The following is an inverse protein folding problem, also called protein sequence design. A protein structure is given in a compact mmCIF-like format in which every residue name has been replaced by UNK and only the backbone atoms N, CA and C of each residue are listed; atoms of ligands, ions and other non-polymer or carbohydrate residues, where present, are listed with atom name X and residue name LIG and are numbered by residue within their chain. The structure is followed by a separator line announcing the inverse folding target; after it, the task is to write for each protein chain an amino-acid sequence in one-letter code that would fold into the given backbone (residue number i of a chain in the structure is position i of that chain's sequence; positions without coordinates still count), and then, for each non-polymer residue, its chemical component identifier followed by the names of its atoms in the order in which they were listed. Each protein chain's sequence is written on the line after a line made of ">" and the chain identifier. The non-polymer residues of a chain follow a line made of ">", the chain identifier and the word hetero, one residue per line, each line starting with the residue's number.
data_IF_752623129016
#
_entry.id   IF_752623129016
#
_cell.length_a   1.000
_cell.length_b   1.000
_cell.length_c   1.000
_cell.angle_alpha   90.00
_cell.angle_beta   90.00
_cell.angle_gamma   90.00
#
_symmetry.space_group_name_H-M   'P 1'
#
loop_
_entity.id
_entity.type
_entity.pdbx_description
1 polymer ?
#
# COMPACT_ATOMS: atom_id res chain seq x y z
N UNK A 1 -4.20 -1.80 -1.85
CA UNK A 1 -2.68 -1.43 -2.11
C UNK A 1 -1.72 -0.57 -1.74
N UNK A 2 -0.61 -0.84 -1.48
CA UNK A 2 0.83 -0.34 -0.80
C UNK A 2 0.65 1.10 -1.15
N UNK A 3 0.92 1.71 0.26
CA UNK A 3 0.91 3.48 0.02
C UNK A 3 2.49 4.08 0.90
N UNK A 4 2.86 5.18 0.90
CA UNK A 4 3.88 5.69 1.84
C UNK A 4 2.77 6.86 2.45
N UNK A 5 3.08 7.03 4.02
CA UNK A 5 2.91 8.19 4.69
C UNK A 5 4.06 9.28 4.26
N UNK A 6 4.29 10.21 4.12
CA UNK A 6 4.85 11.27 3.40
C UNK A 6 4.50 12.70 4.43
N UNK A 7 5.11 13.24 4.49
CA UNK A 7 4.79 15.00 4.79
C UNK A 7 4.43 15.69 3.86
N UNK A 8 3.91 16.70 3.95
CA UNK A 8 3.28 17.47 3.34
C UNK A 8 3.87 18.92 3.04
N UNK A 9 3.69 20.10 2.47
CA UNK A 9 4.06 21.02 2.93
C UNK A 9 3.98 22.06 3.70
N UNK A 10 2.84 21.76 4.44
CA UNK A 10 2.15 22.31 5.41
C UNK A 10 2.46 21.32 6.62
N UNK A 11 3.77 20.45 6.53
CA UNK A 11 4.30 19.50 7.47
C UNK A 11 2.65 17.94 8.58
N UNK A 12 1.79 17.96 7.30
CA UNK A 12 0.59 17.30 7.91
C UNK A 12 1.08 15.53 7.15
N UNK A 13 0.32 15.01 7.84
CA UNK A 13 1.04 13.44 7.02
C UNK A 13 -0.14 13.39 5.64
N UNK A 14 0.23 13.18 4.88
CA UNK A 14 -0.41 12.64 3.79
C UNK A 14 -0.08 11.34 3.38
N UNK A 15 -1.47 10.74 2.45
CA UNK A 15 -0.79 9.36 1.89
C UNK A 15 -0.85 9.57 0.72
N UNK A 16 0.36 8.94 -0.29
CA UNK A 16 1.28 8.77 -1.46
C UNK A 16 0.94 7.34 -2.11
N UNK A 17 -0.27 6.89 -2.86
CA UNK A 17 -0.16 5.49 -3.22
C UNK A 17 1.16 5.63 -4.23
N UNK A 18 1.50 3.72 -4.34
CA UNK A 18 2.01 3.18 -4.36
C UNK A 18 2.18 2.42 -5.91
N UNK A 19 1.37 3.44 -6.74
CA UNK A 19 0.93 2.98 -8.04
C UNK A 19 2.11 2.49 -8.74
N UNK A 20 3.44 2.87 -9.14
CA UNK A 20 3.76 2.44 -9.97
C UNK A 20 5.08 1.46 -9.33
N UNK A 21 5.89 0.77 -10.46
CA UNK A 21 6.98 -0.59 -9.91
C UNK A 21 8.14 0.17 -9.14
N UNK A 22 8.42 1.28 -9.21
CA UNK A 22 9.32 1.94 -8.56
C UNK A 22 9.14 2.98 -7.98
N UNK A 23 10.02 4.14 -6.87
CA UNK A 23 9.87 5.50 -6.53
C UNK A 23 11.13 5.49 -5.86
N UNK A 24 11.54 6.77 -5.69
CA UNK A 24 12.85 7.38 -5.31
C UNK A 24 12.24 8.11 -4.17
N UNK A 25 13.03 7.61 -2.95
CA UNK A 25 13.05 8.54 -1.68
C UNK A 25 13.92 9.74 -1.47
N UNK A 26 14.58 9.90 -2.46
CA UNK A 26 15.57 11.26 -2.44
C UNK A 26 14.75 12.59 -2.69
N UNK A 27 13.72 12.57 -2.61
CA UNK A 27 13.18 13.85 -2.94
C UNK A 27 11.80 13.77 -1.88
N UNK A 28 11.64 15.04 -1.31
CA UNK A 28 10.02 15.15 -0.32
C UNK A 28 9.35 15.82 -1.65
N UNK A 29 8.11 15.41 -1.85
CA UNK A 29 7.70 13.93 -1.57
C UNK A 29 8.74 13.10 -2.57
N UNK A 30 8.07 11.58 -2.23
CA UNK A 30 9.52 10.55 -2.83
C UNK A 30 8.38 10.76 -4.28
N UNK A 31 9.28 10.37 -5.46
CA UNK A 31 8.70 10.41 -6.66
C UNK A 31 8.90 9.12 -7.69
N UNK A 32 7.57 8.99 -8.50
CA UNK A 32 7.62 7.81 -9.16
C UNK A 32 9.17 7.61 -10.35
N UNK A 33 10.09 6.51 -10.29
CA UNK A 33 10.65 6.57 -11.36
C UNK A 33 10.19 5.60 -12.74
N UNK A 34 10.40 6.16 -13.90
CA UNK A 34 10.09 6.00 -14.99
C UNK A 34 10.84 4.39 -15.06
N UNK A 35 9.91 3.24 -15.81
CA UNK A 35 10.44 2.04 -16.17
C UNK A 35 11.78 2.39 -17.37
N UNK A 36 12.94 1.48 -16.28
CA UNK A 36 14.38 1.92 -16.82
C UNK A 36 14.78 1.68 -18.36
N UNK A 37 14.82 2.50 -19.04
CA UNK A 37 15.49 2.39 -20.45
C UNK A 37 16.96 2.10 -20.11
N UNK A 38 17.06 1.29 -21.28
CA UNK A 38 19.04 0.35 -20.32
C UNK A 38 19.63 1.63 -20.86
N UNK A 39 19.70 2.73 -21.24
CA UNK A 39 20.62 4.03 -21.35
C UNK A 39 20.95 5.13 -20.82
N UNK A 40 21.21 5.49 -19.24
CA UNK A 40 21.43 6.33 -18.87
C UNK A 40 21.83 6.36 -17.28
N UNK A 41 22.54 7.00 -17.30
CA UNK A 41 22.96 7.59 -15.25
C UNK A 41 22.98 6.54 -13.93
N UNK A 42 24.21 5.79 -14.81
CA UNK A 42 24.83 4.92 -13.37
C UNK A 42 25.30 5.59 -12.47
N UNK A 43 25.58 6.70 -12.33
CA UNK A 43 26.93 7.04 -11.39
C UNK A 43 25.53 8.24 -9.95
N UNK A 44 24.94 8.93 -10.53
CA UNK A 44 23.71 9.21 -9.92
C UNK A 44 23.02 8.38 -8.73
N UNK A 45 22.32 7.02 -9.36
CA UNK A 45 21.81 6.06 -8.87
C UNK A 45 22.16 5.33 -7.21
N UNK A 46 23.67 5.61 -7.22
CA UNK A 46 24.22 5.14 -6.19
C UNK A 46 24.43 5.84 -4.81
N UNK A 47 23.79 6.73 -5.02
CA UNK A 47 23.26 7.81 -3.88
C UNK A 47 21.51 7.73 -3.46
N UNK A 48 21.24 6.99 -4.23
CA UNK A 48 19.59 7.18 -4.16
C UNK A 48 18.86 5.91 -3.72
N UNK A 49 17.92 6.16 -2.49
CA UNK A 49 17.21 5.12 -1.91
C UNK A 49 16.01 5.01 -2.89
N UNK A 50 15.95 3.75 -3.11
CA UNK A 50 14.44 3.04 -4.24
C UNK A 50 14.03 2.28 -3.32
N UNK A 51 12.62 2.33 -3.95
CA UNK A 51 11.30 1.62 -3.02
C UNK A 51 10.86 1.09 -4.34
N UNK A 52 11.16 -0.78 -4.51
CA UNK A 52 10.96 -0.98 -5.98
C UNK A 52 10.01 -2.27 -5.41
N UNK A 53 8.93 -2.70 -6.19
CA UNK A 53 8.38 -3.57 -6.10
C UNK A 53 9.01 -4.82 -6.95
N UNK A 54 9.04 -5.94 -6.19
CA UNK A 54 9.55 -6.97 -6.54
C UNK A 54 8.45 -8.56 -6.30
N UNK A 55 8.73 -9.64 -7.24
CA UNK A 55 8.52 -10.82 -6.97
C UNK A 55 8.52 -11.30 -5.89
N UNK A 56 8.23 -11.68 -5.22
CA UNK A 56 8.08 -12.86 -4.31
C UNK A 56 8.02 -14.50 -4.44
N UNK A 57 8.95 -15.13 -4.01
CA UNK A 57 8.90 -16.35 -3.91
C UNK A 57 7.66 -17.31 -3.78
N UNK A 58 6.62 -16.75 -2.93
CA UNK A 58 5.53 -17.16 -2.60
C UNK A 58 4.57 -16.92 -4.02
N UNK A 59 5.12 -15.84 -4.98
CA UNK A 59 4.08 -15.52 -6.17
C UNK A 59 3.31 -14.51 -5.87
N UNK A 60 3.48 -13.88 -4.46
CA UNK A 60 2.86 -12.69 -4.11
C UNK A 60 4.05 -11.29 -4.50
N UNK A 61 3.72 -9.99 -4.44
CA UNK A 61 4.75 -9.04 -4.52
C UNK A 61 4.72 -8.36 -3.50
N UNK A 62 6.57 -8.29 -2.76
CA UNK A 62 6.57 -7.61 -2.01
C UNK A 62 7.27 -5.95 -2.17
N UNK A 63 7.82 -5.15 -1.48
CA UNK A 63 8.72 -3.82 -1.89
C UNK A 63 9.69 -3.94 -1.21
N UNK A 64 10.76 -3.80 -1.38
CA UNK A 64 11.77 -3.59 -1.78
C UNK A 64 12.52 -2.39 -1.64
N UNK A 65 13.49 -2.27 -0.41
CA UNK A 65 14.28 -0.50 -0.12
C UNK A 65 15.59 -0.94 -0.65
N UNK A 66 15.75 -0.19 -1.52
CA UNK A 66 17.11 -0.80 -1.91
C UNK A 66 18.36 0.56 -2.02
N UNK A 67 18.97 1.13 -1.51
CA UNK A 67 20.06 1.96 -0.79
C UNK A 67 21.49 1.83 -1.30
N UNK A 68 21.88 2.63 -1.86
CA UNK A 68 23.60 2.18 -2.42
C UNK A 68 24.50 2.51 -1.57
N UNK A 69 25.51 2.00 -1.42
CA UNK A 69 26.39 1.84 -0.17
C UNK A 69 27.11 3.10 0.93
N UNK A 70 26.68 3.92 -0.19
CA UNK A 70 27.22 5.38 0.88
C UNK A 70 26.26 6.32 1.21
N UNK A 71 24.77 5.12 1.09
CA UNK A 71 23.59 5.90 2.07
C UNK A 71 23.30 5.36 3.35
N UNK A 72 23.23 6.73 3.98
CA UNK A 72 22.60 6.87 5.62
C UNK A 72 21.26 6.59 5.77
N UNK A 73 20.58 5.75 5.14
CA UNK A 73 19.40 5.38 5.05
C UNK A 73 19.14 3.99 6.06
N UNK A 74 18.00 3.91 6.62
CA UNK A 74 17.42 3.50 8.03
C UNK A 74 16.09 2.97 8.32
N UNK A 75 16.16 1.40 8.35
CA UNK A 75 14.26 1.13 8.86
C UNK A 75 14.35 0.77 10.20
N UNK A 76 13.29 1.86 11.00
CA UNK A 76 13.12 1.63 12.30
C UNK A 76 14.02 1.71 13.12
N UNK A 77 14.91 2.76 12.78
CA UNK A 77 16.25 3.65 13.38
C UNK A 77 17.69 2.37 13.21
N UNK A 78 17.19 1.29 12.28
CA UNK A 78 18.54 0.34 12.00
C UNK A 78 18.87 0.55 10.95
N UNK A 79 20.55 1.01 10.53
CA UNK A 79 21.09 1.42 9.55
C UNK A 79 20.72 -0.17 8.11
N UNK A 80 20.70 0.53 6.99
CA UNK A 80 20.78 -0.06 5.82
C UNK A 80 22.18 -0.66 5.55
N UNK A 81 22.92 -1.65 5.96
CA UNK A 81 24.33 -2.07 5.67
C UNK A 81 24.34 -2.44 4.72
N UNK A 82 23.40 -3.77 4.30
CA UNK A 82 23.10 -4.31 3.40
C UNK A 82 23.25 -3.73 1.45
N UNK A 83 22.42 -2.85 2.02
CA UNK A 83 22.07 -1.95 0.98
C UNK A 83 20.91 -2.22 0.60
N UNK A 84 20.20 -3.65 0.68
CA UNK A 84 18.82 -3.79 0.29
C UNK A 84 17.84 -4.69 1.62
N UNK A 85 16.88 -4.10 1.64
CA UNK A 85 15.55 -4.52 2.71
C UNK A 85 14.21 -4.83 2.32
N UNK A 86 13.63 -5.70 2.38
CA UNK A 86 12.23 -6.31 2.29
C UNK A 86 11.30 -4.93 3.60
N UNK A 87 10.61 -4.25 3.14
CA UNK A 87 9.68 -3.38 3.66
C UNK A 87 8.77 -4.10 4.02
N UNK A 88 8.12 -4.20 5.64
CA UNK A 88 6.73 -4.65 6.10
C UNK A 88 5.78 -3.50 6.69
N UNK A 89 4.53 -3.42 6.16
CA UNK A 89 3.38 -2.41 6.99
C UNK A 89 4.36 -2.34 7.98
N UNK A 90 3.91 -0.66 8.31
CA UNK A 90 4.46 0.46 9.31
C UNK A 90 5.85 0.71 9.79
N UNK A 91 6.66 -0.01 8.68
CA UNK A 91 7.98 0.21 8.35
C UNK A 91 8.55 1.47 8.74
N UNK A 92 8.78 2.45 9.18
CA UNK A 92 9.35 3.63 9.51
C UNK A 92 11.11 3.68 8.42
N UNK A 93 10.68 4.59 7.07
CA UNK A 93 11.81 4.67 6.40
C UNK A 93 12.58 6.15 6.76
N UNK A 94 14.06 6.21 7.42
CA UNK A 94 14.37 7.51 7.18
C UNK A 94 15.63 7.16 5.99
N UNK A 95 15.63 8.72 5.28
CA UNK A 95 16.48 8.57 4.34
C UNK A 95 17.82 10.12 4.32
N UNK A 96 19.16 10.11 4.12
CA UNK A 96 20.29 11.27 4.38
C UNK A 96 19.47 12.31 4.28
N UNK A 97 18.28 13.10 3.56
CA UNK A 97 18.24 14.36 3.51
C UNK A 97 16.99 15.00 4.56
N UNK A 98 17.09 14.19 5.03
CA UNK A 98 16.24 14.08 6.63
C UNK A 98 14.77 13.86 6.39
N UNK A 99 14.35 13.25 5.17
CA UNK A 99 12.45 12.79 5.08
C UNK A 99 12.69 11.85 5.59
N UNK A 100 11.58 11.62 6.31
CA UNK A 100 11.24 10.35 7.22
C UNK A 100 9.48 9.62 6.58
N UNK A 101 9.35 8.72 5.99
CA UNK A 101 8.05 8.47 5.76
C UNK A 101 8.11 6.70 5.96
N UNK A 102 6.30 6.25 5.94
CA UNK A 102 6.31 5.09 6.79
C UNK A 102 5.42 4.21 5.88
N UNK A 103 5.83 3.40 5.31
CA UNK A 103 5.02 2.49 4.43
C UNK A 103 4.03 1.50 5.36
N UNK A 104 3.43 1.38 4.37
CA UNK A 104 2.04 0.94 4.38
C UNK A 104 1.26 0.18 3.33
N UNK A 105 0.71 -1.39 3.73
CA UNK A 105 -0.03 -2.13 3.02
C UNK A 105 -1.19 -1.98 3.34
N UNK A 106 -1.63 -1.08 3.87
CA UNK A 106 -2.92 -0.98 4.51
C UNK A 106 -3.93 -0.98 3.31
N UNK A 107 -4.89 -1.72 3.07
CA UNK A 107 -5.94 -1.13 1.86
C UNK A 107 -7.54 -0.75 2.26
N UNK A 108 -8.01 0.62 2.04
CA UNK A 108 -8.98 0.95 2.12
C UNK A 108 -9.96 -0.32 1.23
N UNK A 109 -11.39 -0.17 1.73
CA UNK A 109 -12.67 -0.20 1.68
C UNK A 109 -13.11 0.23 0.50
N UNK A 110 -13.09 -0.09 -0.89
CA UNK A 110 -13.88 0.34 -1.74
C UNK A 110 -15.22 -0.28 -2.55
N UNK A 111 -15.74 0.72 -2.70
CA UNK A 111 -17.17 -0.02 -3.58
C UNK A 111 -16.40 0.17 -5.26
N UNK A 112 -16.37 -1.08 -5.54
CA UNK A 112 -15.93 -1.55 -7.12
C UNK A 112 -16.82 -2.79 -8.12
N UNK A 113 -16.57 -2.88 -9.17
CA UNK A 113 -17.27 -3.95 -9.82
C UNK A 113 -16.63 -5.21 -9.62
N UNK A 114 -17.34 -5.90 -9.54
CA UNK A 114 -17.04 -7.40 -8.97
C UNK A 114 -16.49 -7.99 -9.99
N UNK A 115 -15.13 -8.36 -9.46
CA UNK A 115 -14.18 -8.82 -10.67
C UNK A 115 -13.86 -10.27 -9.73
N UNK A 116 -14.78 -11.22 -9.07
CA UNK A 116 -14.10 -12.35 -8.45
C UNK A 116 -14.29 -13.65 -9.37
N UNK A 117 -14.41 -14.40 -8.42
CA UNK A 117 -14.88 -15.76 -9.75
C UNK A 117 -16.05 -16.24 -10.19
N UNK A 118 -16.74 -16.78 -10.73
CA UNK A 118 -17.93 -16.88 -10.93
C UNK A 118 -18.36 -17.70 -9.42
N UNK A 119 -19.97 -17.84 -9.33
CA UNK A 119 -20.56 -18.13 -8.48
C UNK A 119 -19.63 -18.04 -7.17
N UNK A 120 -19.30 -16.73 -6.64
CA UNK A 120 -19.27 -16.72 -5.37
C UNK A 120 -20.26 -15.51 -4.83
N UNK A 121 -20.84 -15.87 -3.16
CA UNK A 121 -21.94 -15.95 -2.71
C UNK A 121 -21.50 -14.55 -1.64
N UNK A 122 -22.12 -13.43 -1.53
CA UNK A 122 -22.06 -13.34 -0.27
C UNK A 122 -22.34 -13.61 0.91
N UNK A 123 -21.17 -13.22 2.13
CA UNK A 123 -21.08 -14.12 3.19
C UNK A 123 -22.50 -13.13 4.23
N UNK A 124 -23.46 -12.54 3.88
CA UNK A 124 -24.09 -11.76 4.47
C UNK A 124 -25.62 -12.15 3.79
N UNK A 125 -25.61 -12.31 2.88
CA UNK A 125 -26.96 -12.23 2.63
C UNK A 125 -26.76 -14.15 1.99
N UNK A 126 -25.90 -14.07 1.56
CA UNK A 126 -26.16 -15.78 0.98
C UNK A 126 -26.55 -15.99 -0.76
N UNK A 127 -27.02 -14.73 -1.02
CA UNK A 127 -27.34 -14.55 -2.60
C UNK A 127 -26.03 -14.55 -3.49
N UNK A 128 -25.69 -15.05 -4.63
CA UNK A 128 -24.74 -14.63 -5.62
C UNK A 128 -24.73 -13.21 -5.80
N UNK A 129 -23.02 -12.80 -6.19
CA UNK A 129 -22.26 -11.40 -6.70
C UNK A 129 -22.61 -11.46 -8.19
N UNK A 130 -23.23 -11.08 -8.56
CA UNK A 130 -22.96 -11.02 -10.52
C UNK A 130 -21.94 -9.90 -10.80
N UNK A 131 -21.20 -10.44 -11.73
CA UNK A 131 -19.99 -10.32 -12.33
C UNK A 131 -20.56 -8.74 -12.92
N UNK A 132 -19.68 -7.78 -12.49
CA UNK A 132 -19.67 -6.62 -12.65
C UNK A 132 -20.04 -5.71 -11.68
N UNK A 133 -20.95 -6.02 -10.71
CA UNK A 133 -22.16 -5.75 -10.25
C UNK A 133 -21.40 -4.96 -8.96
N UNK A 134 -21.96 -3.69 -7.85
CA UNK A 134 -21.31 -2.94 -7.12
C UNK A 134 -20.89 -3.70 -5.74
N UNK A 135 -19.67 -4.22 -6.19
CA UNK A 135 -19.24 -4.77 -4.21
C UNK A 135 -18.05 -4.58 -3.65
N UNK A 136 -17.97 -4.75 -2.60
CA UNK A 136 -16.73 -4.14 -1.63
C UNK A 136 -16.13 -5.50 -1.29
N UNK A 137 -14.47 -5.31 -1.65
CA UNK A 137 -13.88 -6.34 -1.32
C UNK A 137 -12.69 -6.29 0.41
N UNK A 138 -13.32 -7.01 0.84
CA UNK A 138 -12.70 -7.11 2.15
C UNK A 138 -11.62 -6.86 2.34
N UNK A 139 -10.79 -5.46 3.09
CA UNK A 139 -9.01 -5.41 2.74
C UNK A 139 -8.34 -6.31 3.84
N UNK A 140 -9.20 -6.72 4.81
CA UNK A 140 -8.83 -7.91 5.39
C UNK A 140 -8.55 -9.43 5.29
N UNK A 141 -9.68 -9.53 4.93
CA UNK A 141 -10.35 -11.21 4.49
C UNK A 141 -10.09 -11.56 3.16
N UNK A 142 -10.10 -10.53 2.07
CA UNK A 142 -10.42 -10.56 0.78
C UNK A 142 -12.13 -11.26 0.12
N UNK A 143 -13.02 -11.63 0.93
CA UNK A 143 -14.14 -12.02 0.72
C UNK A 143 -14.96 -10.51 -0.27
N UNK A 144 -15.80 -10.67 -1.10
CA UNK A 144 -16.71 -9.77 -1.18
C UNK A 144 -18.46 -10.14 -0.58
N UNK A 145 -18.59 -8.59 -0.80
CA UNK A 145 -20.07 -8.40 -0.28
C UNK A 145 -20.38 -7.41 -1.17
N UNK A 146 -21.79 -7.53 -1.53
CA UNK A 146 -22.37 -6.88 -2.11
C UNK A 146 -22.54 -5.17 -1.57
N UNK A 147 -22.72 -3.71 -2.34
CA UNK A 147 -22.93 -2.77 -2.15
C UNK A 147 -23.68 -1.96 -3.13
N UNK A 148 -25.01 -1.94 -3.34
CA UNK A 148 -25.34 -1.12 -3.90
C UNK A 148 -26.57 -0.75 -3.21
N UNK A 149 -27.78 0.02 -4.12
CA UNK A 149 -28.65 0.42 -3.09
C UNK A 149 -29.87 -0.30 -2.67
N UNK A 150 -29.91 -1.33 -3.42
CA UNK A 150 -30.58 -2.59 -3.65
C UNK A 150 -30.02 -3.33 -2.13
N UNK A 151 -28.66 -3.73 -2.35
CA UNK A 151 -27.94 -4.72 -1.35
C UNK A 151 -26.81 -3.91 -0.86
N UNK A 152 -27.20 -3.09 0.29
CA UNK A 152 -26.11 -2.64 0.93
C UNK A 152 -25.23 -3.79 2.25
N UNK A 153 -24.61 -4.80 1.34
CA UNK A 153 -24.86 -5.97 2.37
C UNK A 153 -23.17 -5.20 3.13
N UNK A 154 -21.95 -4.57 2.53
CA UNK A 154 -20.70 -4.40 3.09
C UNK A 154 -21.44 -3.44 4.95
N UNK A 155 -21.49 -2.63 4.23
CA UNK A 155 -22.59 -1.55 5.19
C UNK A 155 -23.54 -1.64 6.37
N UNK A 156 -23.84 -2.61 6.07
CA UNK A 156 -25.49 -3.57 7.03
C UNK A 156 -25.10 -3.41 8.19
N UNK A 157 -23.91 -3.81 8.71
CA UNK A 157 -23.26 -4.04 10.29
C UNK A 157 -21.04 -3.19 10.22
N UNK A 158 -20.79 -2.73 11.29
CA UNK A 158 -19.81 -2.00 11.12
C UNK A 158 -18.54 -2.89 11.41
N UNK A 159 -19.06 -4.07 11.11
CA UNK A 159 -17.60 -5.10 11.10
C UNK A 159 -17.93 -6.30 9.58
N UNK A 160 -17.16 -6.53 8.86
CA UNK A 160 -17.23 -7.45 7.99
C UNK A 160 -17.90 -9.07 8.43
N UNK A 161 -18.42 -9.62 7.72
CA UNK A 161 -19.17 -10.69 8.17
C UNK A 161 -18.41 -12.15 8.41
N UNK A 162 -17.13 -11.83 8.12
CA UNK A 162 -16.03 -13.11 8.31
C UNK A 162 -14.92 -12.66 8.98
N UNK A 163 -15.02 -11.28 9.45
CA UNK A 163 -13.43 -10.98 9.97
C UNK A 163 -13.82 -9.77 11.10
N UNK A 164 -13.10 -9.37 11.85
CA UNK A 164 -13.55 -7.99 12.69
C UNK A 164 -13.36 -6.52 11.49
N UNK A 165 -12.45 -6.68 10.24
CA UNK A 165 -12.79 -5.72 9.80
C UNK A 165 -13.71 -4.61 10.14
N UNK A 166 -13.60 -2.81 9.91
CA UNK A 166 -14.64 -2.21 9.90
C UNK A 166 -15.20 -1.84 8.44
N UNK A 167 -16.38 -1.98 8.72
CA UNK A 167 -16.91 -1.70 7.24
C UNK A 167 -17.29 -0.06 6.46
N UNK A 168 -16.52 0.98 7.06
CA UNK A 168 -16.69 1.58 7.05
C UNK A 168 -16.01 2.06 5.50
N UNK A 169 -16.87 2.56 4.46
CA UNK A 169 -16.33 3.19 2.93
C UNK A 169 -15.91 4.59 2.96
N UNK A 170 -15.96 5.45 4.22
CA UNK A 170 -15.01 6.76 4.16
C UNK A 170 -13.65 6.44 4.76
N UNK A 171 -12.99 5.37 4.37
CA UNK A 171 -12.21 5.12 4.86
C UNK A 171 -11.08 6.11 5.44
N UNK A 172 -10.57 5.70 6.97
CA UNK A 172 -10.22 6.21 7.61
C UNK A 172 -9.04 4.61 7.56
N UNK A 173 -7.41 5.47 7.63
CA UNK A 173 -6.61 4.02 7.69
C UNK A 173 -6.94 3.64 9.61
N UNK A 174 -6.17 2.79 9.46
CA UNK A 174 -6.44 2.28 11.30
C UNK A 174 -5.53 2.83 11.92
N UNK A 175 -4.24 3.07 11.36
CA UNK A 175 -3.27 3.85 11.92
C UNK A 175 -2.51 5.20 11.22
N UNK A 176 -2.18 5.64 12.22
CA UNK A 176 -1.65 6.93 11.22
C UNK A 176 -0.45 6.95 11.82
N UNK A 177 1.13 7.94 11.22
CA UNK A 177 1.96 8.11 11.89
C UNK A 177 2.42 9.02 13.09
N UNK A 178 1.26 9.55 13.77
CA UNK A 178 1.37 10.33 14.76
C UNK A 178 0.96 9.39 16.08
N UNK A 179 0.28 7.94 15.93
CA UNK A 179 0.68 6.85 16.67
C UNK A 179 1.29 5.83 17.16
N UNK A 180 2.20 5.98 16.35
CA UNK A 180 3.70 5.43 16.49
C UNK A 180 4.92 6.34 17.11
#
# INVERSE_FOLDING_TARGET
>A
MAHLWVRDEAEQWAVLPLEHEAFTLAASPPKPIPPLSRESDAPSRLRSVVLVRAPAANGNTEWVLIAGSNSLASVNGIPLVTGIRVVEDRDQIRVPDGCTVYFSTETLARVEGFSGPASMFCPRCKQEIEGGSDAVKCPSCGVWHHQSPELNCWTYSDVCALCAQSTDLEGKFRWTPEEL
#
